data_IF_624428163941
#
_entry.id   IF_624428163941
#
_cell.length_a   1.000
_cell.length_b   1.000
_cell.length_c   1.000
_cell.angle_alpha   90.00
_cell.angle_beta   90.00
_cell.angle_gamma   90.00
#
_symmetry.space_group_name_H-M   'P 1'
#
loop_
_entity.id
_entity.type
_entity.pdbx_description
1 polymer ?
#
# COMPACT_ATOMS: atom_id res chain seq x y z
N UNK A 1 -3.00 9.01 -31.42
CA UNK A 1 -2.86 8.23 -29.83
C UNK A 1 -1.92 9.00 -28.65
N UNK A 2 -2.52 9.10 -27.08
CA UNK A 2 -1.48 10.28 -26.81
C UNK A 2 -0.74 9.17 -25.47
N UNK A 3 1.01 8.48 -26.09
CA UNK A 3 1.45 7.99 -24.94
C UNK A 3 1.20 8.76 -23.62
N UNK A 4 0.53 7.93 -22.90
CA UNK A 4 0.83 8.28 -21.12
C UNK A 4 2.18 7.85 -20.80
N UNK A 5 2.65 9.03 -19.75
CA UNK A 5 4.19 9.25 -20.00
C UNK A 5 4.60 7.67 -18.58
N UNK A 6 5.66 7.31 -18.99
CA UNK A 6 5.79 5.82 -18.44
C UNK A 6 6.34 5.94 -17.00
N UNK A 7 5.78 6.74 -16.23
CA UNK A 7 6.13 7.44 -15.19
C UNK A 7 5.95 6.86 -14.08
N UNK A 8 6.83 5.58 -13.68
CA UNK A 8 6.48 4.36 -12.19
C UNK A 8 6.06 5.60 -11.43
N UNK A 9 5.20 5.08 -10.34
CA UNK A 9 4.79 6.46 -9.94
C UNK A 9 5.34 6.26 -8.43
N UNK A 10 5.96 7.59 -8.10
CA UNK A 10 7.06 7.43 -6.51
C UNK A 10 5.97 6.75 -5.74
N UNK A 11 6.60 6.07 -4.83
CA UNK A 11 6.31 5.59 -3.36
C UNK A 11 5.34 6.89 -2.90
N UNK A 12 5.92 8.09 -2.53
CA UNK A 12 5.43 9.22 -2.13
C UNK A 12 3.53 9.86 -2.93
N UNK A 13 3.67 9.98 -4.52
CA UNK A 13 2.49 9.49 -5.29
C UNK A 13 1.92 8.80 -4.76
N UNK A 14 1.80 7.65 -4.90
CA UNK A 14 1.03 6.50 -4.80
C UNK A 14 0.33 6.41 -3.17
N UNK A 15 0.74 7.19 -2.67
CA UNK A 15 1.16 7.68 -0.97
C UNK A 15 -0.14 8.01 -0.91
N UNK A 16 -0.12 9.39 -1.42
CA UNK A 16 -0.86 11.24 -1.44
C UNK A 16 -2.05 10.45 -2.24
N UNK A 17 -2.34 9.75 -2.99
CA UNK A 17 -3.23 9.21 -3.94
C UNK A 17 -4.34 8.06 -3.00
N UNK A 18 -3.76 8.08 -1.82
CA UNK A 18 -4.19 6.94 -0.87
C UNK A 18 -4.18 5.29 -2.09
N UNK A 19 -3.32 5.06 -3.25
CA UNK A 19 -3.52 3.59 -3.34
C UNK A 19 -2.22 2.95 -3.04
N UNK A 20 -2.22 1.75 -3.42
CA UNK A 20 -1.18 0.55 -3.17
C UNK A 20 0.29 0.88 -4.28
N UNK A 21 1.31 1.34 -3.87
CA UNK A 21 2.68 1.37 -4.55
C UNK A 21 2.60 0.26 -4.98
N UNK A 22 3.22 -0.72 -4.16
CA UNK A 22 3.23 -2.34 -4.77
C UNK A 22 2.53 -2.81 -5.63
N UNK A 23 0.88 -2.78 -4.98
CA UNK A 23 0.32 -2.99 -5.99
C UNK A 23 0.09 -2.42 -7.99
N UNK A 24 0.47 -1.05 -7.46
CA UNK A 24 0.44 -0.39 -9.08
C UNK A 24 1.77 -0.95 -9.31
N UNK A 25 2.91 -1.30 -9.09
CA UNK A 25 4.30 -1.18 -9.80
C UNK A 25 4.36 -3.15 -9.91
N UNK A 26 3.70 -4.23 -9.16
CA UNK A 26 3.87 -5.05 -9.53
C UNK A 26 3.21 -6.07 -10.21
N UNK A 27 1.60 -5.77 -9.82
CA UNK A 27 0.90 -6.05 -9.89
C UNK A 27 -0.18 -5.15 -11.37
N UNK A 28 -0.23 -4.10 -11.58
CA UNK A 28 -0.74 -3.05 -12.53
C UNK A 28 -2.07 -3.11 -11.89
N UNK A 29 -2.31 -3.01 -10.34
CA UNK A 29 -4.00 -2.41 -9.94
C UNK A 29 -3.78 -1.23 -9.34
N UNK A 30 -4.15 0.08 -9.29
CA UNK A 30 -4.36 0.59 -8.77
C UNK A 30 -5.69 0.73 -7.25
N UNK A 31 -5.37 0.11 -6.16
CA UNK A 31 -5.94 -0.19 -5.07
C UNK A 31 -5.67 0.51 -4.20
N UNK A 32 -7.04 0.95 -3.15
CA UNK A 32 -7.14 1.49 -2.19
C UNK A 32 -6.32 0.95 -0.63
N UNK A 33 -5.27 1.95 -0.64
CA UNK A 33 -4.57 1.40 1.12
C UNK A 33 -5.51 1.36 2.07
N UNK A 34 -6.11 0.40 2.89
CA UNK A 34 -6.20 -0.21 3.84
C UNK A 34 -5.84 -0.64 4.98
N UNK A 35 -6.27 -0.72 6.28
CA UNK A 35 -5.69 -1.75 7.22
C UNK A 35 -6.27 -2.98 7.08
N UNK A 36 -5.04 -3.61 7.24
CA UNK A 36 -5.04 -5.54 6.70
C UNK A 36 -4.39 -5.80 8.06
N UNK A 37 -4.68 -7.32 8.38
CA UNK A 37 -4.04 -8.55 9.67
C UNK A 37 -3.65 -9.61 8.98
N UNK A 38 -2.62 -9.96 9.51
CA UNK A 38 -2.62 -11.50 9.12
C UNK A 38 -1.87 -11.83 10.61
N UNK A 39 -1.39 -12.78 10.44
CA UNK A 39 -0.90 -14.13 11.77
C UNK A 39 0.53 -13.18 12.43
N UNK A 40 1.30 -12.56 11.44
CA UNK A 40 2.27 -11.60 11.79
C UNK A 40 2.03 -10.41 12.86
N UNK A 41 0.60 -9.85 12.36
CA UNK A 41 0.18 -8.62 12.90
C UNK A 41 -0.41 -7.75 11.93
N UNK A 42 -0.43 -6.67 12.63
CA UNK A 42 -1.41 -5.55 11.38
C UNK A 42 -0.44 -4.99 10.63
N UNK A 43 -1.20 -4.32 9.17
CA UNK A 43 -0.16 -4.01 8.81
C UNK A 43 -1.19 -2.87 7.40
N UNK A 44 -0.55 -2.22 6.73
CA UNK A 44 -0.91 -1.36 5.39
C UNK A 44 -0.67 -1.85 3.72
N UNK A 45 -2.25 -2.40 3.60
CA UNK A 45 -2.23 -3.25 2.31
C UNK A 45 -3.38 -2.69 1.17
N UNK A 46 -2.70 -3.54 -0.13
CA UNK A 46 -4.39 -3.43 -0.59
C UNK A 46 -4.82 -4.97 -0.60
N UNK A 47 -6.49 -4.91 -1.26
CA UNK A 47 -7.23 -6.26 -1.42
C UNK A 47 -7.82 -5.58 -2.31
N UNK A 48 -8.33 -7.05 -2.98
CA UNK A 48 -8.96 -6.82 -4.44
C UNK A 48 -10.45 -7.92 -3.96
N UNK A 49 -11.39 -8.38 -4.32
CA UNK A 49 -12.62 -8.99 -4.29
C UNK A 49 -11.86 -10.65 -4.04
N UNK A 50 -10.93 -10.98 -4.47
CA UNK A 50 -9.80 -12.60 -4.29
C UNK A 50 -9.01 -12.54 -3.34
N UNK A 51 -8.85 -11.21 -2.30
CA UNK A 51 -7.94 -11.00 -1.18
C UNK A 51 -7.31 -10.06 -1.40
N UNK A 52 -6.00 -10.28 -0.26
CA UNK A 52 -5.03 -9.45 -0.28
C UNK A 52 -3.89 -9.64 -1.47
N UNK A 53 -3.39 -8.13 -2.19
CA UNK A 53 -2.80 -7.82 -3.56
C UNK A 53 -1.46 -7.61 -2.66
N UNK A 54 -1.34 -7.23 -1.75
CA UNK A 54 0.40 -6.44 -1.49
C UNK A 54 0.22 -5.58 -0.04
N UNK A 55 1.59 -5.86 0.50
CA UNK A 55 1.58 -5.05 2.23
C UNK A 55 2.60 -4.45 1.52
N UNK A 56 2.41 -3.13 1.58
CA UNK A 56 2.76 -1.48 1.46
C UNK A 56 4.31 -1.50 2.55
N UNK A 57 3.99 -1.64 4.14
CA UNK A 57 4.94 -1.23 5.02
C UNK A 57 6.13 -2.56 4.96
N UNK A 58 7.46 -2.20 5.40
CA UNK A 58 7.86 -3.05 5.85
C UNK A 58 8.54 -3.65 7.17
N UNK A 59 7.54 -2.84 7.95
CA UNK A 59 7.12 -3.13 9.38
C UNK A 59 5.54 -3.67 9.65
N UNK A 60 5.47 -4.51 10.57
CA UNK A 60 4.18 -4.85 11.13
C UNK A 60 3.63 -4.52 12.75
N UNK A 61 2.62 -3.41 12.46
CA UNK A 61 2.00 -2.76 13.67
C UNK A 61 1.34 -3.56 14.55
N UNK A 62 1.58 -3.40 15.86
CA UNK A 62 1.13 -4.25 17.13
C UNK A 62 -0.06 -4.62 17.26
N UNK A 63 -1.33 -3.02 16.91
CA UNK A 63 -3.14 -2.94 16.69
C UNK A 63 -3.09 -2.37 15.58
N UNK A 64 -4.54 -2.75 15.26
CA UNK A 64 -5.15 -2.00 14.30
C UNK A 64 -4.95 -0.60 14.39
N UNK A 65 -5.16 0.48 15.55
CA UNK A 65 -5.23 1.64 15.94
C UNK A 65 -3.96 2.12 15.71
N UNK A 66 -3.01 1.45 15.95
CA UNK A 66 -1.73 1.77 14.93
C UNK A 66 -1.32 2.03 13.64
N UNK A 67 -1.73 1.04 13.47
CA UNK A 67 -1.53 0.74 11.83
C UNK A 67 -2.66 2.08 11.24
N UNK A 68 -3.59 2.04 11.47
CA UNK A 68 -4.60 3.35 11.32
C UNK A 68 -4.25 4.42 11.16
N UNK A 69 -3.62 4.75 12.43
CA UNK A 69 -3.04 5.98 12.76
C UNK A 69 -1.80 6.18 11.57
N UNK A 70 -1.17 5.04 11.54
CA UNK A 70 0.35 4.92 10.30
C UNK A 70 -0.49 5.53 9.10
N UNK A 71 -1.94 5.03 8.82
CA UNK A 71 -2.69 5.20 7.38
C UNK A 71 -2.66 6.53 7.52
N UNK A 72 -3.34 7.19 8.56
CA UNK A 72 -4.00 8.37 8.48
C UNK A 72 -3.22 9.38 8.54
N UNK A 73 -1.83 9.37 9.00
CA UNK A 73 -0.56 9.90 9.24
C UNK A 73 0.32 10.11 8.04
N UNK A 74 0.09 8.89 7.17
CA UNK A 74 1.30 8.42 6.46
C UNK A 74 3.10 8.58 7.07
N UNK A 75 2.82 8.27 8.58
CA UNK A 75 4.16 7.58 9.45
C UNK A 75 4.20 6.19 9.39
N UNK A 76 4.18 5.40 7.95
CA UNK A 76 5.38 4.59 7.62
C UNK A 76 5.83 4.46 6.42
N UNK A 77 6.58 2.95 6.71
CA UNK A 77 7.96 3.10 5.35
C UNK A 77 7.43 1.84 4.80
N UNK A 78 7.65 2.76 3.42
CA UNK A 78 6.95 2.31 2.28
C UNK A 78 8.21 1.41 1.90
N UNK A 79 7.69 -0.12 2.06
CA UNK A 79 8.75 -1.28 1.38
C UNK A 79 8.62 -1.32 -0.28
N UNK A 80 9.86 -0.74 -1.05
CA UNK A 80 10.03 -0.97 -2.43
C UNK A 80 9.89 -2.23 -3.40
N UNK A 81 9.85 -3.43 -3.03
CA UNK A 81 9.72 -4.57 -3.73
C UNK A 81 8.88 -5.82 -2.68
N UNK A 82 8.51 -6.59 -3.19
CA UNK A 82 7.41 -7.55 -2.49
C UNK A 82 7.87 -8.45 -1.36
#
# INVERSE_FOLDING_TARGET
MSHAPSVSPSATQARAESIGYLALTYVGKSLPLQVRHSAAGYFIGTADENGPVSREPVEYFRSYQAADQALTTGCWQQRLHP
#
